data_IF_237379058499
#
_entry.id   IF_237379058499
#
_cell.length_a   1.000
_cell.length_b   1.000
_cell.length_c   1.000
_cell.angle_alpha   90.00
_cell.angle_beta   90.00
_cell.angle_gamma   90.00
#
_symmetry.space_group_name_H-M   'P 1'
#
loop_
_entity.id
_entity.type
_entity.pdbx_description
1 polymer ?
2 branched ?
3 branched ?
4 non-polymer ?
5 water ?
#
# COMPACT_ATOMS: atom_id res chain seq x y z
N UNK A 124 30.24 -8.26 -39.66
CA UNK A 124 28.87 -8.72 -39.26
C UNK A 124 28.08 -7.59 -38.57
N UNK A 125 26.73 -7.67 -38.63
CA UNK A 125 25.91 -6.65 -37.98
C UNK A 125 25.77 -6.91 -36.47
N UNK A 126 25.54 -5.86 -35.66
CA UNK A 126 25.42 -6.05 -34.22
C UNK A 126 24.18 -6.85 -33.83
N UNK A 127 24.11 -7.33 -32.58
CA UNK A 127 22.91 -8.05 -32.15
C UNK A 127 21.63 -7.21 -32.29
N UNK A 128 20.55 -7.87 -32.71
CA UNK A 128 19.23 -7.24 -32.81
C UNK A 128 18.45 -7.52 -31.51
N UNK A 129 17.53 -6.62 -31.17
CA UNK A 129 16.68 -6.77 -30.00
C UNK A 129 17.37 -6.56 -28.66
N UNK A 130 18.40 -5.71 -28.67
CA UNK A 130 19.21 -5.43 -27.48
C UNK A 130 18.41 -4.68 -26.42
N UNK A 131 18.26 -5.29 -25.24
CA UNK A 131 17.50 -4.72 -24.14
C UNK A 131 18.29 -4.85 -22.85
N UNK A 132 18.48 -3.73 -22.15
CA UNK A 132 19.27 -3.66 -20.92
C UNK A 132 18.36 -3.35 -19.74
N UNK A 133 18.23 -4.31 -18.81
CA UNK A 133 17.37 -4.16 -17.65
C UNK A 133 18.14 -4.29 -16.34
N UNK A 134 17.84 -3.42 -15.35
CA UNK A 134 18.44 -3.62 -14.04
C UNK A 134 17.72 -4.71 -13.28
N UNK A 135 18.44 -5.75 -12.88
CA UNK A 135 17.89 -6.85 -12.07
C UNK A 135 18.27 -6.79 -10.59
N UNK A 136 19.33 -6.08 -10.26
CA UNK A 136 19.72 -5.90 -8.88
C UNK A 136 20.45 -4.59 -8.65
N UNK A 137 20.84 -4.38 -7.39
CA UNK A 137 21.60 -3.22 -6.95
C UNK A 137 23.04 -3.20 -7.52
N UNK A 138 23.59 -4.37 -7.85
CA UNK A 138 24.95 -4.50 -8.39
C UNK A 138 25.02 -5.19 -9.76
N UNK A 139 23.88 -5.45 -10.39
CA UNK A 139 23.84 -6.20 -11.65
C UNK A 139 22.86 -5.61 -12.67
N UNK A 140 23.25 -5.66 -13.93
CA UNK A 140 22.39 -5.37 -15.07
C UNK A 140 22.36 -6.59 -15.98
N UNK A 141 21.23 -6.81 -16.65
CA UNK A 141 21.05 -7.94 -17.58
C UNK A 141 20.85 -7.42 -19.00
N UNK A 142 21.81 -7.71 -19.88
CA UNK A 142 21.69 -7.42 -21.30
C UNK A 142 21.18 -8.65 -22.04
N UNK A 143 20.07 -8.50 -22.76
CA UNK A 143 19.50 -9.56 -23.59
C UNK A 143 19.45 -9.11 -25.06
N UNK A 144 19.58 -10.07 -25.98
CA UNK A 144 19.37 -9.80 -27.42
C UNK A 144 18.68 -10.98 -28.13
N UNK A 145 18.35 -10.80 -29.41
CA UNK A 145 17.72 -11.85 -30.23
C UNK A 145 18.79 -12.77 -30.80
N UNK A 146 18.59 -14.12 -30.68
CA UNK A 146 19.55 -15.12 -31.16
C UNK A 146 20.16 -14.81 -32.52
N UNK A 147 21.49 -14.91 -32.61
CA UNK A 147 22.22 -14.53 -33.81
C UNK A 147 22.14 -15.68 -34.82
N UNK A 148 22.10 -15.32 -36.11
CA UNK A 148 21.98 -16.28 -37.22
C UNK A 148 23.34 -16.55 -37.86
N UNK A 149 23.83 -17.82 -37.81
CA UNK A 149 25.10 -18.14 -38.46
C UNK A 149 24.97 -18.28 -39.97
N UNK A 152 28.69 -18.02 -41.86
CA UNK A 152 28.87 -19.46 -41.64
C UNK A 152 29.41 -19.75 -40.24
N UNK A 153 30.69 -19.42 -40.01
CA UNK A 153 31.33 -19.62 -38.71
C UNK A 153 32.68 -18.88 -38.64
N UNK A 154 33.23 -18.61 -37.45
CA UNK A 154 32.63 -18.92 -36.15
C UNK A 154 32.85 -17.71 -35.24
N UNK A 155 31.81 -17.30 -34.50
CA UNK A 155 31.76 -15.96 -33.88
C UNK A 155 31.46 -15.93 -32.37
N UNK A 156 31.68 -14.75 -31.80
CA UNK A 156 31.33 -14.44 -30.41
C UNK A 156 30.79 -13.00 -30.34
N UNK A 157 30.21 -12.65 -29.18
CA UNK A 157 29.63 -11.32 -28.96
C UNK A 157 30.47 -10.54 -27.94
N UNK A 158 31.03 -9.41 -28.38
CA UNK A 158 31.80 -8.52 -27.51
C UNK A 158 30.84 -7.55 -26.85
N UNK A 159 30.76 -7.58 -25.54
CA UNK A 159 29.94 -6.64 -24.77
C UNK A 159 30.85 -5.68 -24.01
N UNK A 160 30.60 -4.38 -24.17
CA UNK A 160 31.31 -3.33 -23.44
C UNK A 160 30.34 -2.61 -22.55
N UNK A 161 30.63 -2.55 -21.24
CA UNK A 161 29.86 -1.74 -20.29
C UNK A 161 30.80 -0.72 -19.66
N UNK A 162 30.24 0.40 -19.24
CA UNK A 162 31.03 1.61 -18.95
C UNK A 162 30.23 2.50 -18.00
N UNK A 163 30.84 2.88 -16.89
CA UNK A 163 30.19 3.76 -15.89
C UNK A 163 30.23 5.22 -16.30
N UNK A 164 29.24 5.97 -15.84
CA UNK A 164 29.14 7.41 -16.09
C UNK A 164 29.67 8.20 -14.89
N UNK A 165 29.16 7.90 -13.70
CA UNK A 165 29.55 8.60 -12.47
C UNK A 165 31.03 8.41 -12.15
N UNK A 166 31.57 7.24 -12.49
CA UNK A 166 32.99 6.93 -12.31
C UNK A 166 33.63 6.50 -13.63
N UNK A 167 34.96 6.41 -13.63
CA UNK A 167 35.71 5.91 -14.77
C UNK A 167 35.97 4.41 -14.61
N UNK A 168 35.13 3.60 -15.25
CA UNK A 168 35.14 2.15 -15.06
C UNK A 168 34.52 1.41 -16.25
N UNK A 169 35.37 0.97 -17.18
CA UNK A 169 34.95 0.16 -18.33
C UNK A 169 35.42 -1.29 -18.21
N UNK A 170 34.50 -2.23 -18.43
CA UNK A 170 34.81 -3.65 -18.57
C UNK A 170 34.35 -4.12 -19.96
N UNK A 171 35.02 -5.13 -20.47
CA UNK A 171 34.81 -5.67 -21.81
C UNK A 171 34.72 -7.19 -21.69
N UNK A 172 33.57 -7.76 -22.03
CA UNK A 172 33.32 -9.19 -21.89
C UNK A 172 33.07 -9.82 -23.26
N UNK A 173 33.72 -10.96 -23.50
CA UNK A 173 33.46 -11.80 -24.67
C UNK A 173 32.55 -12.95 -24.21
N UNK A 174 31.48 -13.19 -24.96
CA UNK A 174 30.55 -14.30 -24.67
C UNK A 174 30.26 -15.08 -25.96
N UNK A 175 30.11 -16.42 -25.84
CA UNK A 175 29.96 -17.25 -27.04
C UNK A 175 28.67 -16.96 -27.80
N UNK A 176 28.76 -16.86 -29.12
CA UNK A 176 27.66 -16.38 -29.96
C UNK A 176 26.31 -17.06 -29.82
N UNK A 177 26.33 -18.36 -29.53
CA UNK A 177 25.08 -19.15 -29.48
C UNK A 177 24.15 -18.85 -28.29
N UNK A 178 24.66 -18.24 -27.22
CA UNK A 178 23.81 -17.83 -26.09
C UNK A 178 23.28 -16.41 -26.28
N UNK A 179 22.20 -16.09 -25.56
CA UNK A 179 21.34 -14.95 -25.89
C UNK A 179 21.44 -13.73 -24.95
N UNK A 180 22.17 -13.85 -23.84
CA UNK A 180 22.25 -12.78 -22.84
C UNK A 180 23.51 -12.85 -21.97
N UNK A 181 23.78 -11.76 -21.26
CA UNK A 181 24.86 -11.70 -20.26
C UNK A 181 24.39 -10.96 -19.03
N UNK A 182 24.81 -11.43 -17.87
CA UNK A 182 24.64 -10.69 -16.62
C UNK A 182 25.93 -9.92 -16.36
N UNK A 183 25.80 -8.59 -16.32
CA UNK A 183 26.90 -7.70 -15.97
C UNK A 183 26.83 -7.50 -14.47
N UNK A 184 27.90 -7.89 -13.76
CA UNK A 184 27.89 -7.93 -12.28
C UNK A 184 29.05 -7.13 -11.69
N UNK A 185 29.08 -7.04 -10.36
CA UNK A 185 30.08 -6.24 -9.61
C UNK A 185 30.00 -4.76 -9.97
N UNK A 186 28.78 -4.23 -9.93
CA UNK A 186 28.51 -2.81 -10.19
C UNK A 186 28.14 -2.14 -8.87
N UNK A 187 28.21 -0.81 -8.86
CA UNK A 187 27.90 -0.04 -7.66
C UNK A 187 26.42 0.35 -7.65
N UNK A 188 25.82 0.53 -6.45
CA UNK A 188 24.42 0.95 -6.37
C UNK A 188 24.14 2.35 -6.89
N UNK A 189 22.89 2.58 -7.31
CA UNK A 189 22.43 3.82 -7.96
C UNK A 189 23.54 4.52 -8.77
N UNK A 190 23.94 3.84 -9.84
CA UNK A 190 24.99 4.30 -10.73
C UNK A 190 24.61 3.89 -12.16
N UNK A 191 24.68 4.82 -13.10
CA UNK A 191 24.27 4.52 -14.48
C UNK A 191 25.43 4.04 -15.33
N UNK A 192 25.13 3.10 -16.22
CA UNK A 192 26.11 2.48 -17.08
C UNK A 192 25.62 2.59 -18.51
N UNK A 193 26.55 2.81 -19.43
CA UNK A 193 26.30 2.85 -20.86
C UNK A 193 26.89 1.56 -21.41
N UNK A 194 26.14 0.89 -22.28
CA UNK A 194 26.50 -0.43 -22.80
C UNK A 194 26.36 -0.46 -24.32
N UNK A 195 27.33 -1.11 -25.00
CA UNK A 195 27.23 -1.41 -26.43
C UNK A 195 27.72 -2.82 -26.69
N UNK A 196 27.42 -3.33 -27.88
CA UNK A 196 27.74 -4.70 -28.26
C UNK A 196 28.01 -4.83 -29.74
N UNK A 197 28.62 -5.95 -30.11
CA UNK A 197 28.92 -6.28 -31.50
C UNK A 197 29.22 -7.75 -31.66
N UNK A 198 29.47 -8.16 -32.90
CA UNK A 198 29.85 -9.54 -33.21
C UNK A 198 31.17 -9.52 -33.98
N UNK A 199 32.14 -10.33 -33.57
CA UNK A 199 33.43 -10.46 -34.23
C UNK A 199 33.65 -11.90 -34.72
N UNK A 200 34.47 -12.10 -35.73
CA UNK A 200 34.57 -13.44 -36.31
C UNK A 200 35.88 -14.19 -35.97
N UNK A 201 37.10 -13.89 -36.47
CA UNK A 201 37.59 -12.89 -37.45
C UNK A 201 37.02 -11.48 -37.40
N UNK A 202 36.56 -11.02 -38.57
CA UNK A 202 36.23 -9.61 -38.83
C UNK A 202 35.55 -8.88 -37.68
N UNK A 203 36.01 -7.66 -37.43
CA UNK A 203 35.43 -6.82 -36.40
C UNK A 203 34.12 -6.19 -36.89
N UNK A 204 33.05 -6.56 -36.19
CA UNK A 204 31.73 -6.03 -36.53
C UNK A 204 31.55 -4.60 -36.08
N UNK A 205 30.55 -3.94 -36.66
CA UNK A 205 30.21 -2.57 -36.27
C UNK A 205 29.42 -2.59 -34.96
N UNK A 206 29.69 -1.60 -34.11
CA UNK A 206 29.07 -1.52 -32.79
C UNK A 206 27.59 -1.23 -32.86
N UNK A 207 26.85 -1.71 -31.87
CA UNK A 207 25.43 -1.37 -31.72
C UNK A 207 25.27 0.07 -31.20
N UNK A 208 24.02 0.50 -31.10
CA UNK A 208 23.69 1.76 -30.43
C UNK A 208 23.92 1.61 -28.93
N UNK A 209 24.14 2.73 -28.25
CA UNK A 209 24.40 2.73 -26.81
C UNK A 209 23.10 2.59 -26.04
N UNK A 210 23.00 1.52 -25.26
CA UNK A 210 21.94 1.37 -24.27
C UNK A 210 22.43 1.91 -22.94
N UNK A 211 21.54 2.55 -22.17
CA UNK A 211 21.88 3.01 -20.81
C UNK A 211 20.86 2.49 -19.81
N UNK A 212 21.30 2.38 -18.56
CA UNK A 212 20.45 1.93 -17.46
C UNK A 212 21.13 2.24 -16.14
N UNK A 213 20.31 2.47 -15.11
CA UNK A 213 20.81 2.59 -13.74
C UNK A 213 20.66 1.26 -13.02
N UNK A 214 21.63 0.90 -12.19
CA UNK A 214 21.47 -0.19 -11.24
C UNK A 214 20.51 0.26 -10.14
N UNK A 215 19.83 -0.69 -9.50
CA UNK A 215 18.83 -0.36 -8.47
C UNK A 215 19.43 0.42 -7.31
N UNK A 216 18.56 1.16 -6.62
CA UNK A 216 18.98 2.04 -5.54
C UNK A 216 19.33 1.25 -4.30
N UNK A 217 20.32 1.74 -3.54
CA UNK A 217 20.63 1.24 -2.20
C UNK A 217 19.87 2.01 -1.11
N UNK A 218 19.45 3.24 -1.42
CA UNK A 218 18.77 4.11 -0.46
C UNK A 218 17.32 4.43 -0.86
N UNK A 219 16.61 5.05 0.08
CA UNK A 219 15.23 5.49 -0.12
C UNK A 219 15.25 6.67 -1.10
N UNK A 220 14.22 6.79 -1.97
CA UNK A 220 14.27 7.82 -3.01
C UNK A 220 13.92 9.21 -2.47
N UNK A 221 14.41 10.28 -3.14
CA UNK A 221 14.09 11.64 -2.70
C UNK A 221 12.66 12.05 -3.04
N UNK A 222 12.13 12.98 -2.25
CA UNK A 222 10.78 13.53 -2.44
C UNK A 222 10.71 14.28 -3.78
N UNK A 223 9.58 14.16 -4.53
CA UNK A 223 9.42 14.93 -5.76
C UNK A 223 9.47 16.44 -5.57
N UNK A 224 10.30 17.12 -6.36
CA UNK A 224 10.50 18.56 -6.26
C UNK A 224 9.57 19.29 -7.21
N UNK A 225 9.54 20.62 -7.10
CA UNK A 225 8.73 21.49 -7.96
C UNK A 225 7.24 21.14 -7.92
N UNK A 226 6.73 20.90 -6.72
CA UNK A 226 5.33 20.50 -6.53
C UNK A 226 4.46 21.75 -6.69
N UNK A 227 3.60 21.74 -7.71
CA UNK A 227 2.78 22.90 -8.05
C UNK A 227 1.32 22.49 -8.19
N UNK A 228 0.48 22.98 -7.29
CA UNK A 228 -0.97 22.80 -7.37
C UNK A 228 -1.53 24.04 -8.07
N UNK A 229 -2.33 23.83 -9.12
CA UNK A 229 -2.84 24.91 -9.96
C UNK A 229 -4.13 24.49 -10.66
N UNK A 230 -4.70 25.36 -11.51
CA UNK A 230 -5.98 25.11 -12.21
C UNK A 230 -7.12 24.81 -11.21
N UNK A 231 -7.14 25.51 -10.08
CA UNK A 231 -8.04 25.19 -8.96
C UNK A 231 -9.49 25.55 -9.29
N UNK A 232 -10.36 24.55 -9.33
CA UNK A 232 -11.78 24.71 -9.69
C UNK A 232 -12.65 24.18 -8.53
N UNK A 233 -13.97 24.19 -8.72
CA UNK A 233 -14.93 23.71 -7.71
C UNK A 233 -14.82 22.21 -7.41
N UNK A 234 -14.52 21.41 -8.43
CA UNK A 234 -14.44 19.95 -8.28
C UNK A 234 -13.19 19.35 -8.94
N UNK A 235 -12.14 20.15 -9.12
CA UNK A 235 -10.90 19.67 -9.74
C UNK A 235 -9.72 20.60 -9.51
N UNK A 236 -8.52 20.05 -9.72
CA UNK A 236 -7.28 20.82 -9.71
C UNK A 236 -6.19 19.99 -10.38
N UNK A 237 -5.16 20.65 -10.89
CA UNK A 237 -4.05 19.95 -11.53
C UNK A 237 -2.81 20.03 -10.64
N UNK A 238 -2.13 18.88 -10.47
CA UNK A 238 -0.90 18.81 -9.70
C UNK A 238 0.24 18.44 -10.66
N UNK A 239 1.38 19.08 -10.47
CA UNK A 239 2.58 18.84 -11.26
C UNK A 239 3.76 18.73 -10.30
N UNK A 240 4.81 18.06 -10.75
CA UNK A 240 5.96 17.73 -9.92
C UNK A 240 7.18 17.41 -10.79
N UNK A 241 8.29 17.11 -10.15
CA UNK A 241 9.49 16.66 -10.85
C UNK A 241 10.22 15.67 -9.95
N UNK A 242 10.66 14.56 -10.56
CA UNK A 242 11.44 13.55 -9.86
C UNK A 242 12.88 13.58 -10.37
N UNK A 243 13.82 13.28 -9.49
CA UNK A 243 15.23 13.21 -9.84
C UNK A 243 15.48 11.81 -10.39
N UNK A 244 16.06 11.73 -11.59
CA UNK A 244 16.48 10.46 -12.15
C UNK A 244 17.73 9.99 -11.42
N UNK A 245 17.90 8.68 -11.34
CA UNK A 245 19.03 8.06 -10.64
C UNK A 245 18.69 7.16 -9.47
N UNK A 246 17.42 7.17 -9.03
CA UNK A 246 16.98 6.40 -7.85
C UNK A 246 15.96 5.29 -8.16
N UNK A 247 15.82 4.93 -9.44
CA UNK A 247 14.93 3.85 -9.88
C UNK A 247 13.48 4.06 -9.42
N UNK A 248 13.00 5.30 -9.51
CA UNK A 248 11.61 5.60 -9.19
C UNK A 248 10.72 4.95 -10.24
N UNK A 249 9.98 3.93 -9.82
CA UNK A 249 9.08 3.17 -10.69
C UNK A 249 7.66 3.71 -10.70
N UNK A 250 7.27 4.43 -9.65
CA UNK A 250 5.92 5.01 -9.55
C UNK A 250 5.87 6.18 -8.60
N UNK A 251 4.81 6.97 -8.72
CA UNK A 251 4.50 8.02 -7.76
C UNK A 251 3.05 7.88 -7.31
N UNK A 252 2.79 8.22 -6.06
CA UNK A 252 1.45 8.20 -5.49
C UNK A 252 1.04 9.63 -5.11
N UNK A 253 -0.21 10.00 -5.45
CA UNK A 253 -0.80 11.27 -5.03
C UNK A 253 -1.92 10.97 -4.02
N UNK A 254 -1.61 11.20 -2.74
CA UNK A 254 -2.59 11.00 -1.66
C UNK A 254 -3.29 12.30 -1.34
N UNK A 255 -4.62 12.32 -1.43
CA UNK A 255 -5.41 13.49 -1.04
C UNK A 255 -6.60 13.16 -0.14
N UNK A 256 -6.80 13.97 0.89
CA UNK A 256 -7.89 13.80 1.85
C UNK A 256 -8.40 15.13 2.38
N UNK A 257 -9.60 15.10 2.94
CA UNK A 257 -10.24 16.28 3.52
C UNK A 257 -9.45 16.66 4.77
N UNK A 258 -9.27 17.96 4.97
CA UNK A 258 -8.28 18.47 5.94
C UNK A 258 -8.69 18.34 7.42
N UNK A 259 -9.97 18.07 7.68
CA UNK A 259 -10.50 17.94 9.05
C UNK A 259 -9.79 16.94 9.96
N UNK A 260 -9.98 17.12 11.26
CA UNK A 260 -9.31 16.30 12.28
C UNK A 260 -9.80 14.84 12.33
N UNK A 261 -10.98 14.56 11.75
CA UNK A 261 -11.51 13.20 11.65
C UNK A 261 -10.58 12.24 10.89
N UNK A 262 -10.51 12.38 9.56
CA UNK A 262 -9.67 11.53 8.70
C UNK A 262 -10.06 10.04 8.78
N UNK A 263 -11.26 9.75 8.25
CA UNK A 263 -11.76 8.38 8.12
C UNK A 263 -11.45 7.74 6.76
N UNK A 264 -11.09 8.55 5.77
CA UNK A 264 -10.76 8.03 4.43
C UNK A 264 -9.85 8.97 3.64
N UNK A 265 -8.98 8.39 2.82
CA UNK A 265 -8.19 9.15 1.83
C UNK A 265 -8.18 8.43 0.49
N UNK A 266 -7.67 9.14 -0.52
CA UNK A 266 -7.61 8.65 -1.89
C UNK A 266 -6.17 8.65 -2.39
N UNK A 267 -5.69 7.48 -2.80
CA UNK A 267 -4.37 7.32 -3.44
C UNK A 267 -4.55 7.19 -4.95
N UNK A 268 -4.03 8.16 -5.70
CA UNK A 268 -3.89 8.05 -7.15
C UNK A 268 -2.50 7.47 -7.39
N UNK A 269 -2.46 6.24 -7.90
CA UNK A 269 -1.21 5.52 -8.15
C UNK A 269 -0.83 5.61 -9.63
N UNK A 270 0.27 6.30 -9.92
CA UNK A 270 0.76 6.49 -11.29
C UNK A 270 1.99 5.60 -11.52
N UNK A 271 1.80 4.55 -12.32
CA UNK A 271 2.75 3.43 -12.44
C UNK A 271 3.91 3.64 -13.43
N UNK A 272 3.83 4.64 -14.31
CA UNK A 272 4.99 5.02 -15.14
C UNK A 272 5.53 6.39 -14.74
N UNK A 273 6.81 6.43 -14.37
CA UNK A 273 7.46 7.63 -13.86
C UNK A 273 7.73 8.72 -14.92
N UNK A 274 7.36 8.48 -16.18
CA UNK A 274 7.40 9.49 -17.24
C UNK A 274 6.43 10.65 -17.00
N UNK A 275 5.23 10.31 -16.52
CA UNK A 275 4.17 11.28 -16.30
C UNK A 275 4.59 12.33 -15.25
N UNK A 276 4.43 13.59 -15.60
CA UNK A 276 4.94 14.73 -14.83
C UNK A 276 3.81 15.57 -14.20
N UNK A 277 2.56 15.19 -14.44
CA UNK A 277 1.38 16.01 -14.13
C UNK A 277 0.12 15.16 -14.04
N UNK A 278 -0.81 15.55 -13.16
CA UNK A 278 -2.11 14.86 -13.01
C UNK A 278 -3.22 15.82 -12.60
N UNK A 279 -4.43 15.58 -13.13
CA UNK A 279 -5.62 16.36 -12.76
C UNK A 279 -6.53 15.58 -11.82
N UNK A 280 -6.68 16.07 -10.59
CA UNK A 280 -7.66 15.54 -9.64
C UNK A 280 -9.06 15.95 -10.10
N UNK A 281 -10.04 15.07 -9.89
CA UNK A 281 -11.41 15.29 -10.34
C UNK A 281 -12.44 14.88 -9.29
N UNK A 282 -13.63 15.47 -9.41
CA UNK A 282 -14.76 15.15 -8.54
C UNK A 282 -14.55 15.49 -7.08
N UNK A 283 -13.79 16.55 -6.80
CA UNK A 283 -13.63 17.08 -5.46
C UNK A 283 -14.89 17.84 -5.06
N UNK A 284 -15.05 18.07 -3.76
CA UNK A 284 -16.23 18.78 -3.24
C UNK A 284 -15.94 20.29 -3.14
N UNK A 285 -16.92 21.15 -3.48
CA UNK A 285 -16.70 22.61 -3.39
C UNK A 285 -16.56 23.13 -1.96
N UNK A 286 -15.91 24.29 -1.82
CA UNK A 286 -15.65 24.93 -0.52
C UNK A 286 -14.93 24.04 0.50
N UNK A 287 -14.17 23.05 0.03
CA UNK A 287 -13.54 22.05 0.88
C UNK A 287 -12.02 22.25 0.87
N UNK A 288 -11.41 22.13 2.04
CA UNK A 288 -9.97 22.16 2.18
C UNK A 288 -9.45 20.72 2.15
N UNK A 289 -8.48 20.47 1.27
CA UNK A 289 -7.84 19.16 1.15
C UNK A 289 -6.37 19.24 1.54
N UNK A 290 -5.89 18.18 2.19
CA UNK A 290 -4.45 17.95 2.35
C UNK A 290 -3.98 17.04 1.21
N UNK A 291 -2.87 17.41 0.57
CA UNK A 291 -2.36 16.67 -0.59
C UNK A 291 -0.89 16.33 -0.35
N UNK A 292 -0.55 15.06 -0.54
CA UNK A 292 0.83 14.59 -0.43
C UNK A 292 1.18 13.82 -1.69
N UNK A 293 2.48 13.77 -1.99
CA UNK A 293 2.97 13.08 -3.18
C UNK A 293 4.23 12.27 -2.86
N UNK A 294 4.12 10.95 -3.02
CA UNK A 294 5.21 10.03 -2.71
C UNK A 294 5.75 9.49 -4.02
N UNK A 295 7.06 9.24 -4.06
CA UNK A 295 7.71 8.53 -5.14
C UNK A 295 8.22 7.22 -4.58
N UNK A 296 7.93 6.11 -5.27
CA UNK A 296 8.34 4.78 -4.84
C UNK A 296 9.39 4.16 -5.78
N UNK A 297 10.41 3.54 -5.17
CA UNK A 297 11.43 2.79 -5.90
C UNK A 297 11.57 1.38 -5.34
N UNK A 298 12.58 0.64 -5.81
CA UNK A 298 12.88 -0.71 -5.32
C UNK A 298 13.00 -0.86 -3.79
N UNK A 299 13.55 0.15 -3.11
CA UNK A 299 13.70 0.14 -1.66
C UNK A 299 12.36 0.41 -0.97
N UNK A 300 11.74 1.55 -1.29
CA UNK A 300 10.48 1.94 -0.67
C UNK A 300 9.95 3.28 -1.18
N UNK A 301 9.12 3.91 -0.35
CA UNK A 301 8.52 5.22 -0.66
C UNK A 301 9.36 6.35 -0.10
N UNK A 302 9.20 7.53 -0.69
CA UNK A 302 9.84 8.75 -0.21
C UNK A 302 9.13 9.26 1.03
N UNK A 303 9.86 10.00 1.87
CA UNK A 303 9.32 10.59 3.10
C UNK A 303 9.08 12.10 2.94
N UNK A 304 7.81 12.53 2.83
CA UNK A 304 7.53 13.97 2.77
C UNK A 304 7.74 14.65 4.13
N UNK A 305 8.44 15.77 4.13
CA UNK A 305 8.60 16.61 5.32
C UNK A 305 7.34 17.47 5.55
N UNK A 306 6.71 17.92 4.46
CA UNK A 306 5.51 18.76 4.53
C UNK A 306 4.48 18.36 3.46
N UNK A 307 3.21 18.58 3.78
CA UNK A 307 2.11 18.33 2.86
C UNK A 307 1.78 19.62 2.12
N UNK A 308 0.74 19.59 1.28
CA UNK A 308 0.30 20.74 0.50
C UNK A 308 -1.21 20.93 0.63
N UNK A 309 -1.65 22.19 0.61
CA UNK A 309 -3.06 22.56 0.80
C UNK A 309 -3.75 22.74 -0.53
N UNK A 310 -5.06 22.47 -0.56
CA UNK A 310 -5.89 22.73 -1.74
C UNK A 310 -7.33 23.07 -1.33
N UNK A 311 -7.79 24.27 -1.69
CA UNK A 311 -9.13 24.74 -1.35
C UNK A 311 -9.92 25.00 -2.63
N UNK A 312 -11.09 24.37 -2.74
CA UNK A 312 -11.98 24.54 -3.89
C UNK A 312 -12.92 25.74 -3.73
N UNK A 313 -13.57 26.14 -4.84
CA UNK A 313 -14.46 27.30 -4.90
C UNK A 313 -15.63 27.06 -5.89
N UNK A 314 -16.90 27.15 -5.44
CA UNK A 314 -18.02 26.82 -6.35
C UNK A 314 -18.18 27.64 -7.66
N UNK A 315 -18.31 28.97 -7.65
CA UNK A 315 -18.39 29.87 -6.49
C UNK A 315 -19.82 30.39 -6.31
N UNK B 123 -20.77 -4.59 49.46
CA UNK B 123 -20.33 -4.87 48.06
C UNK B 123 -19.84 -3.63 47.33
N UNK B 124 -18.56 -3.60 46.98
CA UNK B 124 -17.96 -2.47 46.26
C UNK B 124 -18.41 -2.44 44.79
N UNK B 125 -18.59 -1.22 44.21
CA UNK B 125 -18.79 -1.14 42.76
C UNK B 125 -17.53 -1.46 41.94
N UNK B 126 -17.70 -1.81 40.65
CA UNK B 126 -16.59 -2.23 39.78
C UNK B 126 -15.66 -1.06 39.40
N UNK B 127 -14.51 -1.37 38.76
CA UNK B 127 -13.64 -0.29 38.32
C UNK B 127 -14.24 0.53 37.17
N UNK B 128 -13.97 1.83 37.17
CA UNK B 128 -14.49 2.74 36.15
C UNK B 128 -13.55 2.77 34.96
N UNK B 129 -14.06 3.25 33.84
CA UNK B 129 -13.25 3.41 32.63
C UNK B 129 -12.67 2.12 32.08
N UNK B 130 -13.43 1.03 32.19
CA UNK B 130 -12.98 -0.29 31.70
C UNK B 130 -12.95 -0.30 30.17
N UNK B 131 -11.85 -0.77 29.60
CA UNK B 131 -11.71 -0.87 28.15
C UNK B 131 -10.93 -2.11 27.74
N UNK B 132 -11.42 -2.81 26.71
CA UNK B 132 -10.84 -4.06 26.23
C UNK B 132 -10.30 -3.90 24.80
N UNK B 133 -8.98 -3.99 24.65
CA UNK B 133 -8.30 -3.82 23.35
C UNK B 133 -7.67 -5.12 22.88
N UNK B 134 -7.89 -5.52 21.61
CA UNK B 134 -7.18 -6.69 21.10
C UNK B 134 -5.72 -6.39 20.75
N UNK B 135 -4.79 -6.99 21.50
CA UNK B 135 -3.35 -6.78 21.32
C UNK B 135 -2.76 -7.69 20.23
N UNK B 136 -3.05 -8.99 20.30
CA UNK B 136 -2.51 -9.97 19.34
C UNK B 136 -3.55 -11.02 18.94
N UNK B 137 -3.08 -12.13 18.36
CA UNK B 137 -3.94 -13.29 18.08
C UNK B 137 -4.33 -14.07 19.33
N UNK B 138 -3.48 -14.05 20.36
CA UNK B 138 -3.72 -14.80 21.59
C UNK B 138 -3.90 -13.91 22.83
N UNK B 139 -3.99 -12.59 22.64
CA UNK B 139 -4.06 -11.64 23.76
C UNK B 139 -5.11 -10.54 23.57
N UNK B 140 -5.71 -10.14 24.69
CA UNK B 140 -6.53 -8.95 24.82
C UNK B 140 -6.03 -8.20 26.05
N UNK B 141 -6.10 -6.88 26.01
CA UNK B 141 -5.67 -6.03 27.14
C UNK B 141 -6.87 -5.29 27.73
N UNK B 142 -7.14 -5.54 29.02
CA UNK B 142 -8.18 -4.86 29.77
C UNK B 142 -7.56 -3.79 30.67
N UNK B 143 -7.85 -2.53 30.35
CA UNK B 143 -7.37 -1.38 31.13
C UNK B 143 -8.55 -0.77 31.90
N UNK B 144 -8.25 -0.09 33.01
CA UNK B 144 -9.29 0.59 33.79
C UNK B 144 -8.74 1.71 34.68
N UNK B 145 -9.65 2.53 35.21
CA UNK B 145 -9.31 3.67 36.05
C UNK B 145 -8.89 3.15 37.44
N UNK B 146 -7.65 3.45 37.87
CA UNK B 146 -7.15 2.84 39.11
C UNK B 146 -7.86 3.33 40.36
N UNK B 147 -7.85 2.49 41.40
CA UNK B 147 -8.46 2.81 42.70
C UNK B 147 -7.48 2.49 43.83
N UNK B 148 -7.84 2.92 45.04
CA UNK B 148 -6.97 2.82 46.21
C UNK B 148 -7.69 2.15 47.37
N UNK B 151 -12.34 0.99 51.82
CA UNK B 151 -11.76 1.47 53.08
C UNK B 151 -10.41 0.79 53.38
N UNK B 152 -10.37 -0.10 54.38
CA UNK B 152 -9.12 -0.74 54.81
C UNK B 152 -8.74 -1.88 53.87
N UNK B 153 -7.44 -2.18 53.81
CA UNK B 153 -6.91 -3.25 52.97
C UNK B 153 -7.32 -4.65 53.50
N UNK B 154 -7.21 -5.73 52.72
CA UNK B 154 -6.65 -5.75 51.35
C UNK B 154 -7.75 -5.83 50.30
N UNK B 155 -7.36 -5.52 49.05
CA UNK B 155 -8.29 -5.55 47.91
C UNK B 155 -7.59 -5.98 46.62
N UNK B 156 -8.32 -6.68 45.76
CA UNK B 156 -7.84 -7.12 44.45
C UNK B 156 -8.95 -7.05 43.39
N UNK B 157 -8.54 -7.01 42.13
CA UNK B 157 -9.48 -6.98 41.00
C UNK B 157 -9.65 -8.40 40.47
N UNK B 158 -10.88 -8.92 40.55
CA UNK B 158 -11.23 -10.20 39.93
C UNK B 158 -11.70 -9.96 38.49
N UNK B 159 -10.96 -10.51 37.51
CA UNK B 159 -11.31 -10.42 36.10
C UNK B 159 -11.68 -11.81 35.59
N UNK B 160 -12.81 -11.90 34.91
CA UNK B 160 -13.26 -13.14 34.25
C UNK B 160 -13.27 -12.92 32.74
N UNK B 161 -12.81 -13.91 31.98
CA UNK B 161 -13.02 -13.91 30.52
C UNK B 161 -13.51 -15.28 30.09
N UNK B 162 -14.27 -15.30 28.99
CA UNK B 162 -14.85 -16.55 28.50
C UNK B 162 -15.01 -16.53 26.99
N UNK B 163 -14.67 -17.64 26.35
CA UNK B 163 -14.80 -17.79 24.90
C UNK B 163 -16.26 -17.93 24.51
N UNK B 164 -16.64 -17.32 23.39
CA UNK B 164 -17.98 -17.48 22.83
C UNK B 164 -18.05 -18.78 22.02
N UNK B 165 -17.07 -18.97 21.13
CA UNK B 165 -17.08 -20.11 20.19
C UNK B 165 -16.78 -21.41 20.93
N UNK B 166 -15.64 -21.46 21.61
CA UNK B 166 -15.28 -22.60 22.44
C UNK B 166 -15.88 -22.41 23.84
N UNK B 167 -15.70 -23.42 24.69
CA UNK B 167 -16.05 -23.34 26.11
C UNK B 167 -14.75 -23.24 26.92
N UNK B 168 -14.25 -22.02 27.02
CA UNK B 168 -12.96 -21.72 27.64
C UNK B 168 -13.11 -20.49 28.54
N UNK B 169 -13.31 -20.70 29.83
CA UNK B 169 -13.46 -19.62 30.81
C UNK B 169 -12.33 -19.69 31.84
N UNK B 170 -11.81 -18.52 32.21
CA UNK B 170 -10.76 -18.43 33.23
C UNK B 170 -11.02 -17.27 34.18
N UNK B 171 -10.54 -17.43 35.41
CA UNK B 171 -10.69 -16.47 36.49
C UNK B 171 -9.30 -16.03 36.96
N UNK B 172 -9.04 -14.72 36.90
CA UNK B 172 -7.71 -14.16 37.16
C UNK B 172 -7.78 -13.13 38.27
N UNK B 173 -6.98 -13.33 39.32
CA UNK B 173 -6.81 -12.35 40.40
C UNK B 173 -5.58 -11.49 40.10
N UNK B 174 -5.74 -10.17 40.17
CA UNK B 174 -4.62 -9.24 40.05
C UNK B 174 -4.66 -8.24 41.23
N UNK B 175 -3.49 -7.87 41.77
CA UNK B 175 -3.47 -6.97 42.93
C UNK B 175 -4.08 -5.61 42.62
N UNK B 176 -4.79 -5.05 43.59
CA UNK B 176 -5.64 -3.88 43.39
C UNK B 176 -4.99 -2.56 42.99
N UNK B 177 -3.66 -2.46 43.13
CA UNK B 177 -2.93 -1.21 42.87
C UNK B 177 -2.28 -1.09 41.48
N UNK B 178 -2.56 -2.03 40.55
CA UNK B 178 -2.15 -1.87 39.16
C UNK B 178 -3.37 -1.58 38.27
N UNK B 179 -3.12 -1.12 37.05
CA UNK B 179 -4.14 -0.51 36.20
C UNK B 179 -4.63 -1.34 35.00
N UNK B 180 -4.02 -2.51 34.75
CA UNK B 180 -4.33 -3.29 33.55
C UNK B 180 -3.86 -4.74 33.62
N UNK B 181 -4.62 -5.64 33.00
CA UNK B 181 -4.23 -7.04 32.81
C UNK B 181 -4.16 -7.32 31.32
N UNK B 182 -3.18 -8.14 30.95
CA UNK B 182 -3.10 -8.70 29.61
C UNK B 182 -3.63 -10.12 29.67
N UNK B 183 -4.85 -10.31 29.16
CA UNK B 183 -5.49 -11.63 29.16
C UNK B 183 -4.89 -12.46 28.04
N UNK B 184 -4.14 -13.50 28.40
CA UNK B 184 -3.32 -14.27 27.45
C UNK B 184 -3.80 -15.72 27.29
N UNK B 185 -3.14 -16.45 26.40
CA UNK B 185 -3.46 -17.86 26.11
C UNK B 185 -4.88 -18.02 25.55
N UNK B 186 -5.18 -17.21 24.53
CA UNK B 186 -6.44 -17.23 23.81
C UNK B 186 -6.17 -17.71 22.40
N UNK B 187 -7.24 -17.93 21.63
CA UNK B 187 -7.12 -18.51 20.30
C UNK B 187 -7.41 -17.48 19.19
N UNK B 188 -6.82 -17.66 17.99
CA UNK B 188 -7.00 -16.70 16.89
C UNK B 188 -8.45 -16.50 16.44
N UNK B 189 -8.75 -15.27 15.99
CA UNK B 189 -10.10 -14.84 15.60
C UNK B 189 -11.24 -15.50 16.37
N UNK B 190 -11.13 -15.43 17.69
CA UNK B 190 -12.15 -15.96 18.60
C UNK B 190 -12.70 -14.81 19.43
N UNK B 191 -14.03 -14.77 19.56
CA UNK B 191 -14.71 -13.74 20.35
C UNK B 191 -14.65 -14.08 21.85
N UNK B 192 -14.56 -13.03 22.68
CA UNK B 192 -14.44 -13.19 24.12
C UNK B 192 -15.25 -12.13 24.86
N UNK B 193 -15.88 -12.55 25.95
CA UNK B 193 -16.68 -11.66 26.80
C UNK B 193 -15.96 -11.57 28.14
N UNK B 194 -15.83 -10.35 28.64
CA UNK B 194 -15.01 -10.03 29.80
C UNK B 194 -15.84 -9.22 30.78
N UNK B 195 -15.63 -9.46 32.08
CA UNK B 195 -16.22 -8.65 33.13
C UNK B 195 -15.26 -8.63 34.31
N UNK B 196 -15.46 -7.68 35.22
CA UNK B 196 -14.55 -7.50 36.36
C UNK B 196 -15.23 -6.92 37.60
N UNK B 197 -14.58 -7.12 38.74
CA UNK B 197 -15.06 -6.61 40.03
C UNK B 197 -13.92 -6.46 41.04
N UNK B 198 -14.18 -5.69 42.09
CA UNK B 198 -13.21 -5.44 43.15
C UNK B 198 -13.66 -6.18 44.42
N UNK B 199 -12.81 -7.10 44.89
CA UNK B 199 -13.11 -7.91 46.06
C UNK B 199 -12.19 -7.58 47.21
N UNK B 200 -12.71 -7.78 48.42
CA UNK B 200 -11.96 -7.57 49.66
C UNK B 200 -12.38 -8.70 50.62
N UNK B 201 -12.87 -8.37 51.82
CA UNK B 201 -13.56 -9.36 52.66
C UNK B 201 -14.84 -9.79 51.95
N UNK B 202 -15.66 -8.80 51.60
CA UNK B 202 -16.84 -9.01 50.76
C UNK B 202 -16.46 -8.99 49.28
N UNK B 203 -17.29 -9.64 48.47
CA UNK B 203 -17.14 -9.66 47.01
C UNK B 203 -17.96 -8.52 46.39
N UNK B 204 -17.37 -7.79 45.45
CA UNK B 204 -18.01 -6.61 44.86
C UNK B 204 -19.02 -6.89 43.77
N UNK B 205 -19.66 -5.83 43.29
CA UNK B 205 -20.61 -5.91 42.17
C UNK B 205 -19.86 -6.06 40.85
N UNK B 206 -20.39 -6.91 39.96
CA UNK B 206 -19.78 -7.17 38.66
C UNK B 206 -20.00 -5.99 37.71
N UNK B 207 -19.00 -5.74 36.86
CA UNK B 207 -19.11 -4.72 35.81
C UNK B 207 -20.04 -5.20 34.69
N UNK B 208 -20.31 -4.29 33.76
CA UNK B 208 -20.96 -4.65 32.51
C UNK B 208 -20.00 -5.50 31.67
N UNK B 209 -20.55 -6.24 30.71
CA UNK B 209 -19.75 -7.08 29.83
C UNK B 209 -19.00 -6.24 28.81
N UNK B 210 -17.69 -6.48 28.70
CA UNK B 210 -16.88 -5.99 27.57
C UNK B 210 -16.72 -7.15 26.63
N UNK B 211 -16.65 -6.87 25.32
CA UNK B 211 -16.52 -7.91 24.30
C UNK B 211 -15.50 -7.48 23.23
N UNK B 212 -14.68 -8.44 22.79
CA UNK B 212 -13.67 -8.18 21.76
C UNK B 212 -13.24 -9.48 21.07
N UNK B 213 -12.88 -9.36 19.80
CA UNK B 213 -12.24 -10.45 19.06
C UNK B 213 -10.73 -10.32 19.18
N UNK B 214 -10.03 -11.45 19.33
CA UNK B 214 -8.58 -11.47 19.15
C UNK B 214 -8.26 -11.27 17.66
N UNK B 215 -7.04 -10.86 17.36
CA UNK B 215 -6.64 -10.60 15.98
C UNK B 215 -6.63 -11.89 15.16
N UNK B 216 -6.93 -11.78 13.87
CA UNK B 216 -7.05 -12.95 13.00
C UNK B 216 -5.71 -13.61 12.70
N UNK B 217 -5.76 -14.86 12.26
CA UNK B 217 -4.59 -15.59 11.75
C UNK B 217 -4.73 -15.92 10.25
N UNK B 218 -5.77 -15.38 9.60
CA UNK B 218 -6.00 -15.57 8.17
C UNK B 218 -6.35 -14.24 7.49
N UNK B 219 -6.45 -14.29 6.17
CA UNK B 219 -6.91 -13.15 5.39
C UNK B 219 -8.44 -13.08 5.49
N UNK B 220 -9.01 -11.86 5.44
CA UNK B 220 -10.46 -11.73 5.49
C UNK B 220 -11.12 -12.12 4.16
N UNK B 221 -12.43 -12.43 4.18
CA UNK B 221 -13.13 -12.76 2.95
C UNK B 221 -13.50 -11.51 2.15
N UNK B 222 -13.74 -11.71 0.86
CA UNK B 222 -14.19 -10.64 -0.03
C UNK B 222 -15.54 -10.11 0.44
N UNK B 223 -15.74 -8.78 0.41
CA UNK B 223 -17.08 -8.24 0.73
C UNK B 223 -18.18 -8.70 -0.23
N UNK B 224 -19.26 -9.24 0.32
CA UNK B 224 -20.46 -9.60 -0.46
C UNK B 224 -21.36 -8.35 -0.60
N UNK B 225 -22.53 -8.54 -1.23
CA UNK B 225 -23.52 -7.46 -1.43
C UNK B 225 -22.96 -6.24 -2.16
N UNK B 226 -22.16 -6.48 -3.19
CA UNK B 226 -21.54 -5.41 -3.96
C UNK B 226 -22.60 -4.84 -4.92
N UNK B 227 -23.35 -3.86 -4.41
CA UNK B 227 -24.40 -3.18 -5.16
C UNK B 227 -23.92 -1.82 -5.68
N UNK B 228 -23.64 -1.76 -6.97
CA UNK B 228 -23.36 -0.48 -7.65
C UNK B 228 -24.71 0.11 -8.07
N UNK B 229 -24.86 1.42 -7.94
CA UNK B 229 -26.09 2.11 -8.31
C UNK B 229 -25.83 3.59 -8.60
N UNK B 230 -26.90 4.33 -8.89
CA UNK B 230 -26.87 5.79 -9.05
C UNK B 230 -25.80 6.28 -10.05
N UNK B 231 -25.67 5.54 -11.16
CA UNK B 231 -24.61 5.79 -12.14
C UNK B 231 -25.01 6.98 -13.01
N UNK B 232 -24.14 7.99 -13.05
CA UNK B 232 -24.33 9.21 -13.83
C UNK B 232 -23.09 9.37 -14.73
N UNK B 233 -22.93 10.54 -15.34
CA UNK B 233 -21.77 10.82 -16.21
C UNK B 233 -20.43 10.94 -15.46
N UNK B 234 -20.48 11.38 -14.19
CA UNK B 234 -19.27 11.47 -13.36
C UNK B 234 -19.42 10.93 -11.94
N UNK B 235 -20.51 10.19 -11.66
CA UNK B 235 -20.77 9.63 -10.34
C UNK B 235 -21.14 8.17 -10.46
N UNK B 236 -20.84 7.41 -9.41
CA UNK B 236 -21.21 5.99 -9.34
C UNK B 236 -21.04 5.45 -7.91
N UNK B 237 -22.12 5.50 -7.12
CA UNK B 237 -22.09 5.00 -5.74
C UNK B 237 -21.97 3.48 -5.68
N UNK B 238 -21.23 3.00 -4.69
CA UNK B 238 -20.98 1.57 -4.48
C UNK B 238 -21.18 1.27 -2.99
N UNK B 239 -21.92 0.21 -2.71
CA UNK B 239 -22.14 -0.29 -1.35
C UNK B 239 -21.79 -1.78 -1.31
N UNK B 240 -21.31 -2.22 -0.15
CA UNK B 240 -20.83 -3.59 0.05
C UNK B 240 -21.22 -4.06 1.45
N UNK B 241 -20.77 -5.24 1.85
CA UNK B 241 -20.88 -5.67 3.25
C UNK B 241 -19.77 -6.65 3.60
N UNK B 242 -19.37 -6.65 4.88
CA UNK B 242 -18.25 -7.44 5.37
C UNK B 242 -18.65 -8.33 6.54
N UNK B 243 -17.97 -9.47 6.67
CA UNK B 243 -18.21 -10.40 7.76
C UNK B 243 -17.39 -9.95 8.97
N UNK B 244 -18.03 -9.89 10.13
CA UNK B 244 -17.35 -9.49 11.37
C UNK B 244 -16.50 -10.63 11.95
N UNK B 245 -15.66 -10.27 12.91
CA UNK B 245 -14.78 -11.23 13.59
C UNK B 245 -13.49 -11.60 12.87
N UNK B 246 -13.13 -10.84 11.84
CA UNK B 246 -11.86 -11.04 11.13
C UNK B 246 -10.86 -9.91 11.40
N UNK B 247 -11.19 -9.01 12.33
CA UNK B 247 -10.38 -7.83 12.65
C UNK B 247 -10.13 -6.93 11.43
N UNK B 248 -11.15 -6.79 10.59
CA UNK B 248 -11.08 -5.94 9.41
C UNK B 248 -11.02 -4.49 9.88
N UNK B 249 -9.85 -3.89 9.70
CA UNK B 249 -9.57 -2.51 10.11
C UNK B 249 -9.86 -1.48 9.01
N UNK B 250 -9.72 -1.88 7.74
CA UNK B 250 -10.00 -0.99 6.60
C UNK B 250 -10.39 -1.76 5.34
N UNK B 251 -11.06 -1.06 4.42
CA UNK B 251 -11.35 -1.60 3.08
C UNK B 251 -10.83 -0.64 2.01
N UNK B 252 -10.31 -1.20 0.92
CA UNK B 252 -9.82 -0.42 -0.22
C UNK B 252 -10.68 -0.69 -1.44
N UNK B 253 -11.26 0.37 -2.01
CA UNK B 253 -11.89 0.30 -3.33
C UNK B 253 -10.85 0.76 -4.34
N UNK B 254 -10.60 -0.08 -5.35
CA UNK B 254 -9.67 0.23 -6.45
C UNK B 254 -10.45 0.36 -7.74
N UNK B 255 -10.14 1.36 -8.55
CA UNK B 255 -10.76 1.49 -9.88
C UNK B 255 -9.84 2.10 -10.94
N UNK B 256 -9.78 1.43 -12.09
CA UNK B 256 -8.99 1.86 -13.25
C UNK B 256 -9.80 1.67 -14.52
N UNK B 257 -9.26 2.17 -15.63
CA UNK B 257 -9.95 2.11 -16.93
C UNK B 257 -9.86 0.68 -17.46
N UNK B 258 -10.92 0.26 -18.18
CA UNK B 258 -11.06 -1.12 -18.68
C UNK B 258 -9.89 -1.61 -19.54
N UNK B 259 -9.17 -0.69 -20.19
CA UNK B 259 -7.94 -0.99 -20.90
C UNK B 259 -6.86 -1.65 -20.06
N UNK B 260 -5.98 -2.38 -20.73
CA UNK B 260 -4.93 -3.18 -20.07
C UNK B 260 -3.68 -2.36 -19.76
N UNK B 261 -3.61 -1.14 -20.30
CA UNK B 261 -2.60 -0.15 -19.89
C UNK B 261 -2.53 -0.01 -18.36
N UNK B 262 -1.38 -0.36 -17.79
CA UNK B 262 -1.15 -0.26 -16.35
C UNK B 262 -0.40 1.04 -16.04
N UNK B 263 -0.97 2.16 -16.51
CA UNK B 263 -0.41 3.49 -16.28
C UNK B 263 -0.87 4.01 -14.94
N UNK B 264 -2.20 4.03 -14.75
CA UNK B 264 -2.82 4.68 -13.59
C UNK B 264 -3.88 3.79 -12.95
N UNK B 265 -4.04 3.93 -11.63
CA UNK B 265 -5.24 3.47 -10.92
C UNK B 265 -5.46 4.26 -9.63
N UNK B 266 -6.69 4.24 -9.13
CA UNK B 266 -7.09 5.00 -7.95
C UNK B 266 -7.46 4.06 -6.79
N UNK B 267 -6.65 4.07 -5.73
CA UNK B 267 -6.93 3.34 -4.47
C UNK B 267 -7.65 4.22 -3.44
N UNK B 268 -8.98 4.09 -3.35
CA UNK B 268 -9.76 4.73 -2.29
C UNK B 268 -9.65 3.92 -1.01
N UNK B 269 -9.06 4.51 0.02
CA UNK B 269 -8.84 3.85 1.30
C UNK B 269 -9.87 4.35 2.33
N UNK B 270 -10.56 3.41 2.97
CA UNK B 270 -11.57 3.72 3.99
C UNK B 270 -11.13 3.08 5.31
N UNK B 271 -10.77 3.93 6.28
CA UNK B 271 -10.02 3.52 7.47
C UNK B 271 -10.86 2.96 8.62
N UNK B 272 -12.18 2.99 8.50
CA UNK B 272 -13.04 2.27 9.46
C UNK B 272 -14.06 1.36 8.78
N UNK B 273 -14.16 0.14 9.28
CA UNK B 273 -15.12 -0.86 8.83
C UNK B 273 -16.59 -0.48 9.07
N UNK B 274 -16.83 0.51 9.94
CA UNK B 274 -18.17 1.10 10.14
C UNK B 274 -18.81 1.59 8.84
N UNK B 275 -18.04 2.27 8.00
CA UNK B 275 -18.56 2.83 6.75
C UNK B 275 -18.88 1.71 5.76
N UNK B 276 -20.09 1.76 5.20
CA UNK B 276 -20.62 0.69 4.35
C UNK B 276 -20.83 1.08 2.86
N UNK B 277 -20.90 2.37 2.56
CA UNK B 277 -21.06 2.88 1.19
C UNK B 277 -19.95 3.87 0.84
N UNK B 278 -19.85 4.18 -0.46
CA UNK B 278 -18.95 5.25 -0.94
C UNK B 278 -19.34 5.70 -2.35
N UNK B 279 -19.41 7.01 -2.56
CA UNK B 279 -19.72 7.60 -3.87
C UNK B 279 -18.43 7.96 -4.62
N UNK B 280 -18.17 7.27 -5.73
CA UNK B 280 -17.08 7.66 -6.65
C UNK B 280 -17.50 8.95 -7.36
N UNK B 281 -16.52 9.82 -7.60
CA UNK B 281 -16.77 11.13 -8.20
C UNK B 281 -15.74 11.48 -9.26
N UNK B 282 -16.13 12.40 -10.14
CA UNK B 282 -15.25 12.91 -11.19
C UNK B 282 -14.75 11.88 -12.18
N UNK B 283 -15.59 10.87 -12.47
CA UNK B 283 -15.27 9.88 -13.49
C UNK B 283 -15.54 10.46 -14.88
N UNK B 284 -14.91 9.87 -15.89
CA UNK B 284 -15.02 10.33 -17.27
C UNK B 284 -16.31 9.74 -17.90
N UNK B 285 -17.12 10.58 -18.58
CA UNK B 285 -18.34 10.07 -19.22
C UNK B 285 -18.11 9.00 -20.29
N UNK B 286 -19.10 8.13 -20.47
CA UNK B 286 -19.08 7.04 -21.44
C UNK B 286 -17.79 6.22 -21.40
N UNK B 287 -17.51 5.64 -20.24
CA UNK B 287 -16.25 4.94 -19.95
C UNK B 287 -16.50 3.68 -19.12
N UNK B 288 -15.67 2.67 -19.33
CA UNK B 288 -15.75 1.39 -18.63
C UNK B 288 -14.63 1.28 -17.59
N UNK B 289 -15.00 1.19 -16.31
CA UNK B 289 -14.03 1.07 -15.21
C UNK B 289 -14.02 -0.34 -14.62
N UNK B 290 -12.81 -0.83 -14.29
CA UNK B 290 -12.60 -2.12 -13.65
C UNK B 290 -12.45 -1.93 -12.13
N UNK B 291 -13.55 -2.10 -11.41
CA UNK B 291 -13.57 -1.89 -9.96
C UNK B 291 -13.21 -3.17 -9.20
N UNK B 292 -12.18 -3.09 -8.36
CA UNK B 292 -11.90 -4.10 -7.33
C UNK B 292 -12.21 -3.51 -5.96
N UNK B 293 -12.45 -4.38 -4.99
CA UNK B 293 -12.75 -3.94 -3.62
C UNK B 293 -12.15 -4.93 -2.60
N UNK B 294 -11.07 -4.50 -1.96
CA UNK B 294 -10.31 -5.32 -1.02
C UNK B 294 -10.76 -5.01 0.41
N UNK B 295 -10.51 -5.95 1.31
CA UNK B 295 -10.70 -5.75 2.74
C UNK B 295 -9.38 -6.07 3.43
N UNK B 296 -8.93 -5.18 4.30
CA UNK B 296 -7.61 -5.29 4.92
C UNK B 296 -7.73 -5.60 6.41
N UNK B 297 -6.65 -6.16 6.95
CA UNK B 297 -6.68 -6.85 8.24
C UNK B 297 -5.23 -7.07 8.71
N UNK B 298 -5.03 -7.29 10.01
CA UNK B 298 -3.69 -7.50 10.60
C UNK B 298 -2.73 -8.48 9.88
N UNK B 299 -3.28 -9.45 9.15
CA UNK B 299 -2.48 -10.33 8.28
C UNK B 299 -2.26 -9.68 6.92
N UNK B 300 -3.34 -9.40 6.21
CA UNK B 300 -3.25 -8.80 4.87
C UNK B 300 -4.58 -8.50 4.23
N UNK B 301 -4.55 -8.19 2.93
CA UNK B 301 -5.76 -7.88 2.17
C UNK B 301 -6.55 -9.13 1.81
N UNK B 302 -7.82 -8.95 1.47
CA UNK B 302 -8.64 -10.02 0.91
C UNK B 302 -8.27 -10.24 -0.55
N UNK B 303 -8.73 -11.36 -1.11
CA UNK B 303 -8.38 -11.77 -2.47
C UNK B 303 -9.63 -11.87 -3.33
N UNK B 304 -9.90 -10.84 -4.17
CA UNK B 304 -11.06 -10.92 -5.05
C UNK B 304 -10.89 -11.97 -6.15
N UNK B 305 -11.86 -12.87 -6.26
CA UNK B 305 -11.91 -13.83 -7.35
C UNK B 305 -12.32 -13.17 -8.68
N UNK B 306 -13.17 -12.14 -8.59
CA UNK B 306 -13.67 -11.42 -9.77
C UNK B 306 -13.77 -9.91 -9.54
N UNK B 307 -13.59 -9.14 -10.62
CA UNK B 307 -13.74 -7.68 -10.60
C UNK B 307 -15.20 -7.32 -10.90
N UNK B 308 -15.48 -6.01 -10.99
CA UNK B 308 -16.82 -5.52 -11.31
C UNK B 308 -16.75 -4.43 -12.37
N UNK B 309 -17.71 -4.42 -13.30
CA UNK B 309 -17.74 -3.49 -14.41
C UNK B 309 -18.60 -2.28 -14.10
N UNK B 310 -18.17 -1.11 -14.59
CA UNK B 310 -18.91 0.14 -14.41
C UNK B 310 -18.90 0.96 -15.71
N UNK B 311 -20.07 1.06 -16.33
CA UNK B 311 -20.28 1.90 -17.51
C UNK B 311 -20.64 3.29 -16.99
N UNK B 312 -20.34 4.32 -17.77
CA UNK B 312 -20.70 5.70 -17.44
C UNK B 312 -21.59 6.25 -18.58
N UNK B 313 -22.34 7.31 -18.30
CA UNK B 313 -23.33 7.85 -19.26
C UNK B 313 -22.94 9.21 -19.85
N UNK B 314 -23.64 9.63 -20.94
CA UNK B 314 -23.55 11.03 -21.42
C UNK B 314 -24.37 11.99 -20.54
N UNK B 315 -24.07 13.29 -20.43
CA UNK B 315 -22.92 14.01 -21.05
C UNK B 315 -22.77 13.84 -22.56
X LIG C 1 18.63 -12.30 -18.14
X LIG C 1 18.56 -13.65 -17.41
X LIG C 1 18.06 -14.72 -18.40
X LIG C 1 16.59 -14.46 -18.73
X LIG C 1 16.33 -12.94 -18.91
X LIG C 1 15.44 -12.38 -17.79
X LIG C 1 20.98 -14.27 -17.30
X LIG C 1 22.08 -14.64 -16.35
X LIG C 1 19.80 -14.02 -16.72
X LIG C 1 18.22 -16.01 -17.84
X LIG C 1 16.14 -15.20 -19.89
X LIG C 1 17.54 -12.16 -19.07
X LIG C 1 15.56 -10.95 -17.68
X LIG C 1 21.18 -14.21 -18.51
X LIG C 2 15.48 -16.39 -19.45
X LIG C 2 14.31 -16.95 -20.26
X LIG C 2 13.37 -17.75 -19.37
X LIG C 2 14.04 -18.53 -18.24
X LIG C 2 15.57 -18.64 -18.36
X LIG C 2 15.96 -19.67 -19.41
X LIG C 2 13.93 -15.43 -22.12
X LIG C 2 12.91 -14.57 -22.81
X LIG C 2 13.60 -15.87 -20.91
X LIG C 2 12.60 -18.66 -20.18
X LIG C 2 13.73 -17.90 -16.98
X LIG C 2 16.20 -17.38 -18.68
X LIG C 2 17.20 -20.28 -19.05
X LIG C 2 15.01 -15.70 -22.63
X LIG C 3 13.47 -19.62 -20.80
X LIG C 3 13.38 -20.95 -20.07
X LIG C 3 12.71 -22.05 -20.88
X LIG C 3 11.54 -21.52 -21.71
X LIG C 3 11.89 -20.25 -22.49
X LIG C 3 10.88 -19.14 -22.22
X LIG C 3 12.65 -20.76 -18.84
X LIG C 3 12.23 -23.07 -20.00
X LIG C 3 11.10 -22.52 -22.62
X LIG C 3 13.21 -19.76 -22.21
X LIG C 3 9.88 -19.15 -23.23
X LIG D 1 -2.28 -2.59 28.42
X LIG D 1 -0.75 -2.53 28.52
X LIG D 1 -0.38 -1.36 29.44
X LIG D 1 -0.81 -0.06 28.77
X LIG D 1 -2.30 -0.09 28.40
X LIG D 1 -2.60 0.95 27.34
X LIG D 1 -0.25 -4.38 30.13
X LIG D 1 0.51 -5.67 30.28
X LIG D 1 -0.14 -3.79 28.93
X LIG D 1 1.03 -1.33 29.67
X LIG D 1 -0.62 1.05 29.67
X LIG D 1 -2.76 -1.35 27.89
X LIG D 1 -2.09 0.54 26.06
X LIG D 1 -0.91 -3.94 31.06
X LIG D 2 0.41 1.97 29.25
X LIG D 2 0.01 3.39 29.65
X LIG D 2 1.21 4.34 29.73
X LIG D 2 2.46 3.81 29.00
X LIG D 2 2.79 2.36 29.35
X LIG D 2 3.89 2.29 30.42
X LIG D 2 -2.16 4.40 28.99
X LIG D 2 -2.96 4.91 27.83
X LIG D 2 -0.94 3.94 28.68
X LIG D 2 1.55 4.59 31.10
X LIG D 2 2.25 3.92 27.57
X LIG D 2 1.66 1.63 29.85
X LIG D 2 4.21 0.92 30.70
X LIG D 2 -2.61 4.42 30.13
X LIG E 1 27.14 -23.24 -27.38
X LIG E 1 26.06 -24.20 -26.84
X LIG E 1 26.65 -24.92 -25.64
X LIG E 1 27.88 -25.71 -26.07
X LIG E 1 28.86 -24.86 -26.89
X LIG E 1 29.89 -25.75 -27.58
X LIG E 1 23.65 -23.58 -27.15
X LIG E 1 23.52 -24.42 -28.39
X LIG E 1 24.82 -23.52 -26.48
X LIG E 1 25.67 -25.79 -25.07
X LIG E 1 28.55 -26.24 -24.91
X LIG E 1 28.20 -24.06 -27.88
X LIG E 1 30.62 -26.54 -26.63
X LIG E 1 22.69 -22.95 -26.74
X LIG F 1 -4.98 25.41 -16.59
X LIG F 1 -6.15 25.74 -17.53
X LIG F 1 -5.69 26.10 -18.95
X LIG F 1 -4.33 25.52 -19.32
X LIG F 1 -3.26 25.74 -18.22
X LIG F 1 -2.22 26.77 -18.67
X LIG F 1 -8.29 24.48 -17.07
X LIG F 1 -8.81 25.58 -16.19
X LIG F 1 -7.07 24.60 -17.65
X LIG F 1 -5.64 27.53 -19.09
X LIG F 1 -4.47 24.11 -19.57
X LIG F 1 -3.83 26.19 -16.98
X LIG F 1 -2.85 28.01 -19.02
X LIG F 1 -8.96 23.48 -17.25
X LIG G 1 1.76 -2.10 44.09
X LIG G 1 3.00 -1.42 43.51
X LIG G 1 4.08 -2.48 43.35
X LIG G 1 4.36 -3.22 44.65
X LIG G 1 3.08 -3.62 45.40
X LIG G 1 3.37 -4.01 46.84
X LIG G 1 2.55 0.55 42.02
X LIG G 1 2.73 1.53 43.14
X LIG G 1 2.68 -0.78 42.24
X LIG G 1 5.29 -1.86 42.89
X LIG G 1 5.13 -4.39 44.38
X LIG G 1 2.12 -2.57 45.40
X LIG G 1 4.11 -5.23 46.88
X LIG G 1 2.30 0.96 40.89
X LIG H 1 -27.10 10.23 -7.05
X LIG H 1 -27.48 10.38 -5.58
X LIG H 1 -27.79 11.84 -5.21
X LIG H 1 -26.75 12.82 -5.77
X LIG H 1 -26.48 12.54 -7.25
X LIG H 1 -25.41 13.48 -7.84
X LIG H 1 -28.66 8.53 -4.44
X LIG H 1 -30.00 7.85 -4.29
X LIG H 1 -28.66 9.58 -5.27
X LIG H 1 -27.84 11.97 -3.78
X LIG H 1 -27.24 14.16 -5.58
X LIG H 1 -26.08 11.17 -7.41
X LIG H 1 -24.10 12.91 -7.75
X LIG H 1 -27.68 8.13 -3.84
#
# INVERSE_FOLDING_TARGET
MKFLVNVALVFMVVYISYIYADPVLPKPLNAPNVIDTGHNFAVINISSEPYFGDGPIKSKKLLYKPVNHYEAWQHIQVTNEIVTLNYLEPRTEYELCVQLVRRGEGGEGHPGPVRRFTTASIGLPPPRGLNLLPKSQTTLNLTWQPIFPSSEDDFYVEVERRSVQKSDQQNIKVPGNLTSVLLNNLHPREQYVVRARVNTKAQGEWSEDLTAWTLSDILPPQPENIKISNITHSSAVISWTILDGYSISSITIRYKVQGKNEDQHVDVKIKNATITQYQLKGLEPETAYQVDIFAENNIGSSNPAFSHELVTLPESQAPADLGIEGRHHHHHH
MKFLVNVALVFMVVYISYIYADPVLPKPLNAPNVIDTGHNFAVINISSEPYFGDGPIKSKKLLYKPVNHYEAWQHIQVTNEIVTLNYLEPRTEYELCVQLVRRGEGGEGHPGPVRRFTTASIGLPPPRGLNLLPKSQTTLNLTWQPIFPSSEDDFYVEVERRSVQKSDQQNIKVPGNLTSVLLNNLHPREQYVVRARVNTKAQGEWSEDLTAWTLSDILPPQPENIKISNITHSSAVISWTILDGYSISSITIRYKVQGKNEDQHVDVKIKNATITQYQLKGLEPETAYQVDIFAENNIGSSNPAFSHELVTLPESQAPADLGIEGRHHHHHH
NAG C1 C2 C3 C4 C5 C6 C7 C8 N2 O3 O4 O5 O6 O7
NAG C1 C2 C3 C4 C5 C6 C7 C8 N2 O3 O4 O5 O6 O7
BMA C1 C2 C3 C4 C5 C6 O2 O3 O4 O5 O6
NAG C1 C2 C3 C4 C5 C6 C7 C8 N2 O3 O4 O5 O6 O7
NAG C1 C2 C3 C4 C5 C6 C7 C8 N2 O3 O4 O5 O6 O7
NAG C1 C2 C3 C4 C5 C6 C7 C8 N2 O3 O4 O5 O6 O7
NAG C1 C2 C3 C4 C5 C6 C7 C8 N2 O3 O4 O5 O6 O7
NAG C1 C2 C3 C4 C5 C6 C7 C8 N2 O3 O4 O5 O6 O7
NAG C1 C2 C3 C4 C5 C6 C7 C8 N2 O3 O4 O5 O6 O7
#
